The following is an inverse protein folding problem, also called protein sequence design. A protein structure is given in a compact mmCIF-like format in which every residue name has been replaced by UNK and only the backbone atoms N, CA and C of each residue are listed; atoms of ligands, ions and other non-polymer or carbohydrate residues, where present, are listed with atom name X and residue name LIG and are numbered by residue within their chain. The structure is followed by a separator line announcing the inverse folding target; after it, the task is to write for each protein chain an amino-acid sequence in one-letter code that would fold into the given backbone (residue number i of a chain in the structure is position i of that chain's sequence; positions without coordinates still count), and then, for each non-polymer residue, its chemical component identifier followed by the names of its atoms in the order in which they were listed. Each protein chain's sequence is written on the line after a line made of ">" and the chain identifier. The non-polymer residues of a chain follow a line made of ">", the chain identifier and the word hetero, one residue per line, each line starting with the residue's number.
data_IF_003247570461
#
_entry.id   IF_003247570461
#
_cell.length_a   1.000
_cell.length_b   1.000
_cell.length_c   1.000
_cell.angle_alpha   90.00
_cell.angle_beta   90.00
_cell.angle_gamma   90.00
#
_symmetry.space_group_name_H-M   'P 1'
#
loop_
_entity.id
_entity.type
_entity.pdbx_description
1 polymer ?
#
# COMPACT_ATOMS: atom_id res chain seq x y z
N UNK A 1 9.77 -8.47 -7.58
CA UNK A 1 8.61 -7.29 -8.16
C UNK A 1 7.38 -8.71 -8.08
N UNK A 2 6.34 -8.09 -8.18
CA UNK A 2 5.23 -8.61 -7.30
C UNK A 2 3.99 -7.88 -8.59
N UNK A 3 3.07 -9.19 -9.59
CA UNK A 3 2.14 -8.03 -10.48
C UNK A 3 0.81 -8.34 -9.75
N UNK A 4 0.30 -7.62 -9.75
CA UNK A 4 -1.52 -7.12 -9.00
C UNK A 4 -2.66 -7.60 -10.33
N UNK A 5 -3.72 -8.13 -10.01
CA UNK A 5 -4.42 -7.61 -10.73
C UNK A 5 -5.80 -7.42 -10.07
N UNK A 6 -6.64 -6.30 -10.31
CA UNK A 6 -8.00 -5.75 -9.49
C UNK A 6 -8.63 -4.79 -10.38
N UNK A 7 -10.37 -4.67 -10.16
CA UNK A 7 -10.78 -3.95 -10.75
C UNK A 7 -11.02 -2.19 -10.02
N UNK A 8 -10.60 -2.39 -9.24
CA UNK A 8 -10.40 -0.93 -8.65
C UNK A 8 -8.74 -0.61 -7.96
N UNK A 9 -8.54 0.84 -8.32
CA UNK A 9 -6.83 0.47 -7.32
C UNK A 9 -6.86 2.28 -6.75
N UNK A 10 -6.51 2.27 -5.72
CA UNK A 10 -5.99 3.98 -5.30
C UNK A 10 -4.70 3.92 -5.49
N UNK A 11 -4.58 4.36 -6.81
CA UNK A 11 -3.40 4.51 -7.08
C UNK A 11 -2.09 5.83 -6.62
N UNK A 12 -3.58 6.84 -6.03
CA UNK A 12 -2.69 8.46 -5.74
C UNK A 12 -2.37 7.85 -4.30
N UNK A 13 -3.29 6.86 -3.59
CA UNK A 13 -2.81 6.98 -2.44
C UNK A 13 -1.47 5.66 -2.02
N UNK A 14 -1.16 4.58 -2.94
CA UNK A 14 -0.50 3.72 -3.03
C UNK A 14 0.83 4.86 -3.42
N UNK A 15 0.95 5.48 -4.44
CA UNK A 15 2.12 6.52 -4.70
C UNK A 15 2.35 7.16 -3.53
N UNK A 16 1.55 7.81 -2.60
CA UNK A 16 2.03 8.67 -1.57
C UNK A 16 2.38 8.06 -0.50
N UNK A 17 1.86 6.55 -0.31
CA UNK A 17 2.33 5.68 0.99
C UNK A 17 3.88 5.50 0.48
N UNK A 18 4.10 5.07 -0.92
CA UNK A 18 5.56 4.51 -1.07
C UNK A 18 6.42 5.67 -0.89
N UNK A 19 6.45 6.96 -1.76
CA UNK A 19 6.82 7.91 -1.56
C UNK A 19 7.63 8.33 -0.35
N UNK A 20 6.76 8.20 1.20
CA UNK A 20 7.20 8.76 2.22
C UNK A 20 7.49 7.62 2.85
N UNK A 21 8.13 6.00 2.21
CA UNK A 21 8.50 4.77 2.48
C UNK A 21 7.35 3.46 3.55
N UNK A 22 6.30 4.00 3.28
CA UNK A 22 4.99 3.14 3.83
C UNK A 22 4.39 2.03 3.22
N UNK A 23 5.04 1.91 1.54
CA UNK A 23 4.42 0.89 1.00
C UNK A 23 5.80 0.11 -0.10
N UNK A 24 5.04 -0.82 -0.87
CA UNK A 24 6.31 -1.30 -1.43
C UNK A 24 6.87 -0.19 -3.02
N UNK A 25 7.39 -0.04 -3.22
CA UNK A 25 7.53 1.01 -4.31
C UNK A 25 6.36 1.10 -5.39
N UNK A 26 6.06 1.78 -6.34
CA UNK A 26 4.60 1.40 -7.25
C UNK A 26 5.72 1.62 -8.46
N UNK A 27 5.94 0.66 -9.57
CA UNK A 27 6.55 0.90 -10.45
C UNK A 27 5.95 0.95 -11.90
N UNK A 28 4.66 0.67 -12.05
CA UNK A 28 3.79 0.71 -12.74
C UNK A 28 2.67 0.11 -12.64
N UNK A 29 1.05 1.12 -13.16
CA UNK A 29 0.00 0.95 -13.27
C UNK A 29 -0.60 1.28 -14.69
N UNK A 30 -1.45 0.02 -15.32
CA UNK A 30 -1.93 -0.01 -16.65
C UNK A 30 -3.05 -0.20 -16.09
N UNK A 31 -4.32 0.06 -17.62
CA UNK A 31 -5.14 -0.37 -17.66
C UNK A 31 -5.50 -1.68 -18.75
N UNK A 32 -5.98 -2.88 -18.58
CA UNK A 32 -6.23 -4.05 -19.33
C UNK A 32 -7.44 -3.53 -20.19
N UNK A 33 -6.98 -4.24 -21.47
CA UNK A 33 -8.45 -4.69 -22.68
C UNK A 33 -9.79 -4.69 -22.31
N UNK A 34 -9.96 -5.69 -21.12
CA UNK A 34 -10.65 -5.97 -20.08
C UNK A 34 -11.61 -5.04 -18.72
N UNK A 35 -10.40 -4.03 -18.57
CA UNK A 35 -10.95 -2.85 -17.57
C UNK A 35 -10.46 -3.30 -16.21
N UNK A 36 -9.58 -4.36 -16.22
CA UNK A 36 -8.37 -4.45 -15.01
C UNK A 36 -7.23 -3.55 -14.50
N UNK A 37 -7.21 -3.46 -13.49
CA UNK A 37 -5.71 -2.71 -13.04
C UNK A 37 -4.92 -3.80 -13.14
N UNK A 38 -3.75 -3.63 -14.21
CA UNK A 38 -2.48 -4.53 -13.95
C UNK A 38 -1.30 -3.41 -13.58
N UNK A 39 -0.97 -4.02 -11.95
CA UNK A 39 -0.20 -3.20 -10.91
C UNK A 39 0.57 -3.64 -10.62
N UNK A 40 2.04 -3.14 -11.19
CA UNK A 40 3.50 -3.72 -10.84
C UNK A 40 3.96 -2.98 -9.54
N UNK A 41 4.42 -3.81 -8.80
CA UNK A 41 5.56 -3.17 -7.68
C UNK A 41 6.19 -4.09 -6.86
N UNK A 42 7.03 -3.15 -6.20
CA UNK A 42 8.19 -4.15 -5.60
C UNK A 42 7.84 -5.42 -4.55
N UNK A 43 8.28 -6.23 -4.92
CA UNK A 43 8.21 -7.89 -3.91
C UNK A 43 8.74 -7.31 -3.00
N UNK A 44 8.52 -7.23 -1.68
CA UNK A 44 8.67 -7.58 -0.31
C UNK A 44 8.80 -8.63 0.74
N UNK A 45 9.69 -9.04 1.42
CA UNK A 45 9.87 -10.07 2.55
C UNK A 45 9.24 -9.52 3.69
N UNK A 46 7.66 -10.06 3.90
CA UNK A 46 7.54 -9.86 5.39
C UNK A 46 8.41 -10.74 6.55
N UNK A 47 8.84 -9.63 7.68
CA UNK A 47 9.17 -9.82 8.79
C UNK A 47 8.03 -10.72 9.88
N UNK A 48 8.59 -11.52 10.28
CA UNK A 48 7.90 -12.51 11.76
C UNK A 48 7.02 -11.17 12.51
N UNK A 49 7.57 -9.97 12.58
CA UNK A 49 7.62 -9.00 13.74
C UNK A 49 5.99 -8.51 13.42
N UNK A 50 5.69 -7.55 14.79
CA UNK A 50 4.03 -7.40 14.55
C UNK A 50 4.48 -5.61 14.53
N UNK A 51 3.58 -4.95 13.50
CA UNK A 51 3.56 -3.49 13.56
C UNK A 51 3.53 -3.09 14.49
N UNK A 52 4.71 -1.57 14.90
CA UNK A 52 4.03 -1.00 16.18
C UNK A 52 3.10 -0.28 15.68
N UNK A 53 2.13 0.36 17.00
CA UNK A 53 1.40 1.14 17.34
C UNK A 53 1.72 2.14 16.68
N UNK A 54 3.28 2.59 16.94
CA UNK A 54 3.14 4.56 16.98
C UNK A 54 3.61 4.14 15.23
N UNK A 55 4.13 3.43 14.65
CA UNK A 55 4.57 3.54 13.34
C UNK A 55 3.16 3.68 12.53
N UNK A 56 2.38 2.76 12.59
CA UNK A 56 1.09 2.91 12.42
C UNK A 56 0.34 3.86 12.51
N UNK A 57 -0.16 4.31 13.64
CA UNK A 57 -0.12 6.21 14.00
C UNK A 57 0.33 7.30 13.25
N UNK A 58 1.50 7.05 12.65
CA UNK A 58 2.55 7.75 12.53
C UNK A 58 1.80 7.55 10.62
N UNK A 59 1.49 6.69 9.98
CA UNK A 59 1.36 6.51 8.81
C UNK A 59 0.07 6.52 8.40
N UNK A 60 -0.96 6.58 9.42
CA UNK A 60 -2.16 6.97 8.90
C UNK A 60 -2.49 8.71 9.65
N UNK A 61 -1.66 9.24 10.20
CA UNK A 61 -1.59 10.79 10.05
C UNK A 61 -1.37 11.26 9.31
N UNK A 62 -0.48 10.85 8.03
CA UNK A 62 0.70 10.96 7.08
C UNK A 62 -0.62 10.78 5.91
N UNK A 63 -1.50 9.56 5.43
CA UNK A 63 -2.08 9.54 4.56
C UNK A 63 -3.80 10.80 4.89
N UNK A 64 -3.91 11.06 6.48
CA UNK A 64 -5.68 12.35 6.48
C UNK A 64 -4.56 13.22 6.46
N UNK A 65 -3.43 13.50 6.35
CA UNK A 65 -3.05 15.21 6.18
C UNK A 65 -2.82 15.14 4.73
N UNK A 66 -2.78 14.26 3.91
CA UNK A 66 -2.87 14.48 2.52
C UNK A 66 -4.66 13.94 1.86
N UNK A 67 -5.24 14.01 2.68
CA UNK A 67 -6.77 13.77 2.57
C UNK A 67 -7.11 12.77 1.77
N UNK A 68 -6.03 11.27 2.40
CA UNK A 68 -6.45 9.76 2.09
C UNK A 68 -6.78 9.13 3.19
N UNK A 69 -7.56 7.85 2.77
CA UNK A 69 -7.80 6.84 3.64
C UNK A 69 -7.24 4.97 2.58
N UNK A 70 -7.14 4.44 3.38
CA UNK A 70 -7.08 3.18 3.02
C UNK A 70 -8.06 2.41 2.59
N UNK A 71 -9.21 2.55 3.02
CA UNK A 71 -10.29 2.04 2.87
C UNK A 71 -10.21 0.62 3.53
N UNK A 72 -9.66 -0.39 3.35
CA UNK A 72 -9.65 -1.60 4.20
C UNK A 72 -8.54 -1.82 4.75
N UNK A 73 -8.66 -0.61 6.09
CA UNK A 73 -7.75 -1.03 7.06
C UNK A 73 -7.29 -2.02 8.32
N UNK A 74 -6.51 -3.08 8.24
CA UNK A 74 -6.85 -4.32 9.11
C UNK A 74 -5.66 -4.84 9.12
N UNK A 75 -5.21 -5.86 10.43
CA UNK A 75 -3.64 -6.77 10.49
C UNK A 75 -3.50 -7.34 9.05
N UNK A 76 -4.19 -7.78 8.28
CA UNK A 76 -3.51 -8.11 7.42
C UNK A 76 -3.16 -7.77 6.32
N UNK A 77 -3.35 -6.15 5.85
CA UNK A 77 -2.44 -5.10 5.19
C UNK A 77 -1.92 -4.42 5.91
N UNK A 78 -1.47 -4.47 6.92
CA UNK A 78 -0.41 -4.04 7.67
C UNK A 78 1.15 -4.92 8.49
N UNK A 79 2.14 -4.61 7.85
CA UNK A 79 3.18 -5.78 7.72
C UNK A 79 4.32 -5.11 7.87
N UNK A 80 5.25 -5.45 8.36
CA UNK A 80 6.79 -5.47 8.68
C UNK A 80 7.68 -5.81 7.64
N UNK A 81 8.46 -4.89 6.90
CA UNK A 81 9.75 -5.63 6.05
C UNK A 81 10.57 -4.49 5.96
N UNK A 82 12.20 -5.39 6.44
CA UNK A 82 13.01 -4.78 6.69
C UNK A 82 13.04 -3.57 7.75
N UNK A 83 12.61 -3.92 8.60
CA UNK A 83 12.06 -3.67 10.04
C UNK A 83 11.29 -2.61 9.62
N UNK A 84 10.66 -2.21 8.97
CA UNK A 84 9.83 -0.68 8.82
C UNK A 84 8.30 -1.32 8.09
N UNK A 85 7.20 -0.61 8.96
CA UNK A 85 5.87 -0.57 8.76
C UNK A 85 5.37 -0.56 7.72
N UNK A 86 4.48 -0.84 6.97
CA UNK A 86 3.98 -0.96 5.36
C UNK A 86 2.99 -1.19 5.51
N UNK A 87 2.33 -0.79 4.61
CA UNK A 87 0.27 -0.91 4.36
C UNK A 87 0.59 -1.73 3.11
N UNK A 88 -0.28 -2.90 2.52
CA UNK A 88 -0.41 -3.05 1.51
C UNK A 88 -2.26 -3.33 1.07
N UNK A 89 -2.32 -3.61 -0.12
CA UNK A 89 -3.63 -3.74 -0.69
C UNK A 89 -4.42 -2.38 -0.68
N UNK A 90 -4.29 -1.41 -1.19
CA UNK A 90 -4.81 -0.17 -1.91
C UNK A 90 -6.00 -0.06 -3.08
N UNK A 91 -6.26 -1.51 -3.04
CA UNK A 91 -7.59 -1.52 -3.95
C UNK A 91 -9.24 -0.57 -3.19
N UNK A 92 -8.94 -0.11 -2.20
CA UNK A 92 -10.10 0.35 -1.53
C UNK A 92 -9.46 1.63 -1.04
N UNK A 93 -8.65 2.23 -1.50
CA UNK A 93 -8.34 3.07 -1.16
C UNK A 93 -8.25 4.59 -1.45
N UNK A 94 -9.16 5.86 -1.62
CA UNK A 94 -9.59 6.83 -1.65
C UNK A 94 -9.22 8.35 -1.15
#
# INVERSE_FOLDING_TARGET
>A
VLVKFSLSYGKEVHQHAADNGFAPSLLSVSRTHSGWYCIVMDYIDIDPDLPSLDSVLTILKNLHEAKFVHGDFRPGNVVVSNSKVMLLDFDWSG
#
